data_IF_571854928703
#
_entry.id   IF_571854928703
#
_cell.length_a   1.000
_cell.length_b   1.000
_cell.length_c   1.000
_cell.angle_alpha   90.00
_cell.angle_beta   90.00
_cell.angle_gamma   90.00
#
_symmetry.space_group_name_H-M   'P 1'
#
loop_
_entity.id
_entity.type
_entity.pdbx_description
1 polymer ?
#
# COMPACT_ATOMS: atom_id res chain seq x y z
N UNK A 1 -25.23 24.14 1.32
CA UNK A 1 -26.06 23.34 0.91
C UNK A 1 -25.68 22.24 0.11
N UNK A 2 -26.26 20.71 1.14
CA UNK A 2 -26.01 19.69 0.72
C UNK A 2 -26.51 19.14 -0.19
N UNK A 3 -26.30 18.86 -1.17
CA UNK A 3 -26.31 18.41 -2.50
C UNK A 3 -26.71 16.69 -2.59
N UNK A 4 -28.55 16.56 -2.80
CA UNK A 4 -28.94 15.22 -2.32
C UNK A 4 -28.20 14.09 -3.09
N UNK A 5 -28.04 14.14 -4.33
CA UNK A 5 -27.42 13.92 -5.71
C UNK A 5 -25.32 13.18 -5.31
N UNK A 6 -24.90 13.83 -4.50
CA UNK A 6 -23.14 13.89 -3.86
C UNK A 6 -23.42 12.44 -3.33
N UNK A 7 -24.83 11.82 -2.39
CA UNK A 7 -24.50 11.01 -1.40
C UNK A 7 -24.65 9.77 -2.74
N UNK A 8 -25.31 9.85 -3.51
CA UNK A 8 -25.97 8.76 -4.81
C UNK A 8 -24.33 8.34 -5.34
N UNK A 9 -23.90 9.29 -5.68
CA UNK A 9 -22.42 9.29 -6.58
C UNK A 9 -21.58 8.75 -5.65
N UNK A 10 -21.42 9.02 -4.13
CA UNK A 10 -20.35 8.74 -3.61
C UNK A 10 -20.60 6.70 -3.17
N UNK A 11 -21.83 6.22 -3.42
CA UNK A 11 -21.79 5.11 -3.63
C UNK A 11 -21.20 4.28 -4.72
N UNK A 12 -21.05 4.59 -5.26
CA UNK A 12 -20.72 3.97 -6.79
C UNK A 12 -18.91 4.77 -6.74
N UNK A 13 -18.41 5.33 -6.11
CA UNK A 13 -17.34 5.72 -6.52
C UNK A 13 -16.34 4.68 -5.71
N UNK A 14 -15.04 4.42 -5.84
CA UNK A 14 -14.17 3.32 -5.72
C UNK A 14 -13.65 3.61 -4.17
N UNK A 15 -13.23 2.80 -3.07
CA UNK A 15 -12.57 2.44 -2.50
C UNK A 15 -11.25 2.74 -2.68
N UNK A 16 -10.04 2.93 -1.18
CA UNK A 16 -8.71 3.14 -1.71
C UNK A 16 -7.91 2.46 -0.89
N UNK A 17 -7.17 2.18 -1.13
CA UNK A 17 -6.33 1.48 0.40
C UNK A 17 -4.77 1.45 0.19
N UNK A 18 -4.14 1.63 1.45
CA UNK A 18 -2.50 1.83 1.11
C UNK A 18 -2.02 0.90 1.90
N UNK A 19 -1.14 -0.47 1.23
CA UNK A 19 -0.59 -1.33 1.87
C UNK A 19 0.48 -1.56 1.10
N UNK A 20 1.79 -1.58 2.79
CA UNK A 20 3.27 -1.68 2.94
C UNK A 20 3.20 -3.05 2.92
N UNK A 21 4.36 -3.60 2.46
CA UNK A 21 4.89 -5.12 2.11
C UNK A 21 5.70 -4.89 2.75
N UNK A 22 7.03 -5.73 4.11
CA UNK A 22 8.01 -6.00 4.33
C UNK A 22 8.52 -6.73 4.23
N UNK A 23 9.19 -7.11 3.29
CA UNK A 23 10.41 -8.52 3.59
C UNK A 23 11.56 -8.28 4.44
N UNK A 24 11.47 -9.24 4.96
CA UNK A 24 12.43 -9.62 5.93
C UNK A 24 13.13 -10.78 5.77
N UNK A 25 14.73 -10.71 5.45
CA UNK A 25 15.35 -12.10 5.00
C UNK A 25 16.21 -12.57 5.81
N UNK A 26 16.05 -13.44 6.63
CA UNK A 26 17.07 -14.38 7.40
C UNK A 26 17.70 -15.38 6.84
N UNK A 27 19.10 -15.32 7.09
CA UNK A 27 19.54 -16.91 6.17
C UNK A 27 18.99 -18.23 6.97
N UNK A 28 19.74 -18.96 6.08
CA UNK A 28 18.62 -20.13 6.74
C UNK A 28 17.28 -20.33 7.11
N UNK A 29 16.48 -19.23 6.85
CA UNK A 29 15.00 -19.71 6.90
C UNK A 29 14.28 -19.02 5.69
N UNK A 30 12.85 -19.66 5.53
CA UNK A 30 12.14 -18.79 4.28
C UNK A 30 11.75 -17.43 4.47
N UNK A 31 11.96 -16.35 3.67
CA UNK A 31 11.30 -15.32 3.71
C UNK A 31 10.25 -14.52 4.44
N UNK A 32 9.87 -14.02 5.25
CA UNK A 32 8.93 -13.59 5.87
C UNK A 32 8.11 -12.19 5.36
N UNK A 33 6.91 -12.38 5.33
CA UNK A 33 6.51 -11.10 4.67
C UNK A 33 5.51 -10.57 5.85
N UNK A 34 5.74 -8.78 5.79
CA UNK A 34 4.95 -8.56 6.59
C UNK A 34 4.07 -7.56 6.00
N UNK A 35 2.81 -7.62 5.82
CA UNK A 35 1.48 -6.95 5.33
C UNK A 35 1.03 -5.98 6.13
N UNK A 36 0.89 -4.54 5.74
CA UNK A 36 -0.03 -3.35 6.62
C UNK A 36 -0.45 -3.05 5.25
N UNK A 37 -2.41 -3.25 6.02
CA UNK A 37 -2.91 -2.61 4.84
C UNK A 37 -3.56 -1.38 5.74
N UNK A 38 -4.09 -0.43 5.12
CA UNK A 38 -4.78 1.15 5.56
C UNK A 38 -5.65 1.01 4.84
N UNK A 39 -7.45 1.00 4.97
CA UNK A 39 -8.37 0.99 3.99
C UNK A 39 -9.29 2.59 4.06
N UNK A 40 -9.21 3.04 3.10
CA UNK A 40 -10.03 4.70 2.95
C UNK A 40 -11.65 4.13 2.64
N UNK A 41 -12.25 4.95 2.99
CA UNK A 41 -13.40 5.26 2.18
C UNK A 41 -14.10 5.21 0.53
N UNK A 42 -15.18 5.48 0.42
CA UNK A 42 -15.40 5.46 -1.05
C UNK A 42 -15.13 6.82 -1.36
N UNK A 43 -14.60 7.12 -2.38
CA UNK A 43 -14.37 8.38 -3.51
C UNK A 43 -12.99 9.45 -2.48
N UNK A 44 -12.78 8.69 -1.51
CA UNK A 44 -11.35 9.21 -0.74
C UNK A 44 -10.18 8.89 -0.69
N UNK A 45 -9.79 9.19 -2.69
CA UNK A 45 -8.34 9.69 -3.26
C UNK A 45 -7.45 10.38 -2.51
N UNK A 46 -7.76 11.14 -2.38
CA UNK A 46 -7.24 12.77 -1.86
C UNK A 46 -6.59 12.34 -0.54
N UNK A 47 -7.36 11.76 0.30
CA UNK A 47 -6.75 11.30 1.91
C UNK A 47 -5.87 10.62 1.47
N UNK A 48 -5.91 9.19 1.04
CA UNK A 48 -5.16 7.90 0.19
C UNK A 48 -4.16 8.33 -0.25
N UNK A 49 -3.63 9.29 -1.27
CA UNK A 49 -2.70 9.76 -2.04
C UNK A 49 -2.04 10.48 -0.99
N UNK A 50 -2.55 11.41 0.22
CA UNK A 50 -1.92 12.35 0.88
C UNK A 50 -0.96 11.15 1.79
N UNK A 51 -1.79 10.08 2.57
CA UNK A 51 -1.22 8.88 3.49
C UNK A 51 -0.06 8.13 2.85
N UNK A 52 -0.42 7.92 1.22
CA UNK A 52 0.84 7.61 0.82
C UNK A 52 2.11 8.29 0.65
N UNK A 53 2.20 9.48 0.18
CA UNK A 53 3.31 10.07 -0.22
C UNK A 53 4.02 10.30 1.54
N UNK A 54 3.01 10.54 2.56
CA UNK A 54 3.63 10.67 4.01
C UNK A 54 4.47 8.80 4.31
N UNK A 55 3.92 8.31 4.16
CA UNK A 55 4.27 6.82 4.20
C UNK A 55 5.38 6.75 3.54
N UNK A 56 5.59 6.95 1.90
CA UNK A 56 6.35 6.93 1.25
C UNK A 56 8.00 7.71 1.97
N UNK A 57 7.47 8.65 2.28
CA UNK A 57 8.84 9.83 2.79
C UNK A 57 9.05 9.56 3.99
N UNK A 58 8.38 9.06 4.78
CA UNK A 58 8.57 8.45 6.27
C UNK A 58 9.37 7.38 6.23
N UNK A 59 9.63 6.48 5.13
CA UNK A 59 9.80 4.58 4.92
C UNK A 59 11.47 5.95 3.84
N UNK A 60 11.62 6.66 3.26
CA UNK A 60 13.16 7.14 2.95
C UNK A 60 13.44 7.81 4.07
N UNK A 61 13.16 8.16 4.80
CA UNK A 61 13.68 8.88 5.94
C UNK A 61 14.52 8.08 7.24
N UNK A 62 13.34 6.99 7.04
CA UNK A 62 13.98 5.66 8.03
C UNK A 62 14.96 4.80 7.64
N UNK A 63 15.12 4.50 6.16
CA UNK A 63 15.32 4.00 5.43
C UNK A 63 15.23 2.45 5.35
N UNK A 64 14.12 2.03 5.28
CA UNK A 64 13.10 0.70 5.73
C UNK A 64 14.25 -0.23 4.53
N UNK A 65 14.89 -1.41 4.85
CA UNK A 65 15.14 -1.89 3.47
C UNK A 65 13.68 -3.06 2.74
N UNK A 66 14.08 -3.33 2.07
CA UNK A 66 13.09 -4.54 1.30
C UNK A 66 11.78 -4.16 1.57
N UNK A 67 10.84 -2.51 1.28
CA UNK A 67 9.49 -2.35 1.45
C UNK A 67 9.05 -2.32 0.02
N UNK A 68 7.64 -2.75 0.15
CA UNK A 68 6.49 -1.94 -1.12
C UNK A 68 5.34 -1.71 -0.30
N UNK A 69 5.30 0.08 -0.99
CA UNK A 69 4.34 0.77 -0.91
C UNK A 69 3.24 0.83 -2.28
N UNK A 70 2.13 0.41 -1.55
CA UNK A 70 0.86 0.66 -2.74
C UNK A 70 0.08 1.40 -2.54
N UNK A 71 -0.36 2.02 -2.99
CA UNK A 71 -1.82 2.62 -3.52
C UNK A 71 -2.96 1.64 -4.38
N UNK A 72 -3.66 1.08 -3.92
CA UNK A 72 -4.52 0.42 -4.63
C UNK A 72 -5.81 1.21 -4.45
N UNK A 73 -6.43 1.55 -5.80
CA UNK A 73 -8.24 1.52 -6.57
C UNK A 73 -8.83 0.08 -6.38
N UNK A 74 -9.88 0.01 -5.84
CA UNK A 74 -10.93 -0.67 -5.70
C UNK A 74 -10.09 -1.78 -4.73
N UNK A 75 -10.11 -3.24 -5.33
CA UNK A 75 -10.01 -4.77 -4.94
C UNK A 75 -8.29 -4.58 -5.19
N UNK A 76 -7.43 -4.19 -6.93
CA UNK A 76 -6.40 -5.12 -7.24
C UNK A 76 -5.93 -3.85 -7.89
N UNK A 77 -6.43 -2.74 -8.39
CA UNK A 77 -5.78 -1.77 -9.18
C UNK A 77 -4.70 -0.89 -8.74
N UNK A 78 -3.40 -1.36 -8.74
CA UNK A 78 -1.94 -0.48 -8.03
C UNK A 78 -2.77 1.00 -8.83
N UNK A 79 -2.62 1.70 -8.00
CA UNK A 79 -2.56 3.45 -8.72
C UNK A 79 -1.33 3.85 -8.58
N UNK A 80 -0.42 4.13 -7.78
CA UNK A 80 0.80 4.11 -7.44
C UNK A 80 1.76 3.31 -6.30
N UNK A 81 2.84 2.70 -7.19
CA UNK A 81 3.85 2.10 -6.46
C UNK A 81 5.46 2.81 -6.17
N UNK A 82 5.60 2.58 -5.16
CA UNK A 82 7.60 2.42 -4.19
C UNK A 82 7.83 1.98 -3.90
N UNK A 83 8.98 1.52 -4.40
CA UNK A 83 9.79 0.37 -3.92
C UNK A 83 11.13 0.81 -3.44
N UNK A 84 11.39 0.16 -2.48
CA UNK A 84 12.73 0.34 -1.61
C UNK A 84 13.50 -0.85 -1.47
N UNK A 85 14.52 -0.84 -2.04
CA UNK A 85 15.55 -1.86 -2.20
C UNK A 85 15.06 -3.25 -3.40
N UNK A 86 15.92 -4.22 -3.16
CA UNK A 86 15.68 -4.99 -4.05
C UNK A 86 14.37 -5.99 -4.14
N UNK A 87 13.43 -5.56 -3.73
CA UNK A 87 11.99 -6.52 -3.27
C UNK A 87 11.84 -7.39 -4.66
N UNK A 88 12.22 -7.60 -5.83
CA UNK A 88 11.79 -8.49 -6.58
C UNK A 88 12.80 -9.72 -6.62
N UNK A 89 13.86 -9.49 -6.40
CA UNK A 89 14.93 -10.16 -5.52
C UNK A 89 14.19 -10.85 -4.77
N UNK A 90 13.83 -10.94 -3.61
CA UNK A 90 14.05 -11.02 -2.15
C UNK A 90 12.64 -12.01 -2.38
N UNK A 91 11.35 -11.65 -3.76
CA UNK A 91 10.40 -12.36 -3.73
C UNK A 91 10.92 -13.76 -4.39
N UNK A 92 11.63 -13.72 -4.79
CA UNK A 92 12.32 -15.07 -6.03
C UNK A 92 12.91 -16.28 -4.60
N UNK A 93 13.25 -15.66 -3.49
CA UNK A 93 13.60 -16.44 -2.48
C UNK A 93 12.67 -16.64 -1.61
N UNK A 94 12.05 -18.34 -2.12
CA UNK A 94 11.02 -19.10 -1.02
C UNK A 94 10.03 -18.47 0.21
N UNK A 95 9.25 -17.33 -0.54
CA UNK A 95 8.56 -16.39 0.21
C UNK A 95 7.42 -17.64 1.14
N UNK A 96 7.45 -17.35 2.22
CA UNK A 96 6.48 -18.06 2.58
C UNK A 96 5.53 -16.42 3.27
N UNK A 97 4.24 -16.49 3.03
CA UNK A 97 3.19 -15.81 3.44
C UNK A 97 3.07 -15.90 4.79
N UNK A 98 3.46 -15.12 6.23
CA UNK A 98 3.02 -15.44 7.24
C UNK A 98 1.50 -15.03 7.36
#
# INVERSE_FOLDING_TARGET
MKNPLAGIIRMFQPKYSVIVNMYHVIPGTPVKKFEHRHDFGKGEYDQASMFYHKVVKKHTTLGFPNTEIELIKGKKTIVERKIFGPVDMVKTLNVKSA
#
